data_IF_222434016631
#
_entry.id   IF_222434016631
#
_cell.length_a   1.000
_cell.length_b   1.000
_cell.length_c   1.000
_cell.angle_alpha   90.00
_cell.angle_beta   90.00
_cell.angle_gamma   90.00
#
_symmetry.space_group_name_H-M   'P 1'
#
loop_
_entity.id
_entity.type
_entity.pdbx_description
1 polymer ?
#
# COMPACT_ATOMS: atom_id res chain seq x y z
N UNK A 1 -59.60 -14.72 2.28
CA UNK A 1 -59.12 -15.39 1.24
C UNK A 1 -57.73 -13.79 1.24
N UNK A 2 -58.11 -12.53 1.09
CA UNK A 2 -56.95 -11.28 0.87
C UNK A 2 -56.11 -11.05 1.99
N UNK A 3 -56.95 -11.72 3.05
CA UNK A 3 -55.53 -11.84 4.21
C UNK A 3 -54.12 -13.19 4.27
N UNK A 4 -55.13 -14.51 3.65
CA UNK A 4 -53.80 -15.36 3.82
C UNK A 4 -52.84 -15.00 2.46
N UNK A 5 -53.32 -14.46 1.29
CA UNK A 5 -52.65 -14.02 0.40
C UNK A 5 -51.20 -13.38 0.75
N UNK A 6 -51.76 -11.98 1.43
CA UNK A 6 -50.94 -10.83 2.17
C UNK A 6 -49.72 -11.71 3.25
N UNK A 7 -50.47 -12.50 4.15
CA UNK A 7 -49.64 -13.17 4.94
C UNK A 7 -48.62 -13.78 4.26
N UNK A 8 -48.53 -14.73 3.34
CA UNK A 8 -47.70 -15.53 2.40
C UNK A 8 -47.21 -14.76 1.45
N UNK A 9 -47.27 -13.79 1.33
CA UNK A 9 -46.65 -12.74 0.76
C UNK A 9 -45.35 -12.28 1.21
N UNK A 10 -45.86 -11.30 2.54
CA UNK A 10 -45.45 -11.28 3.77
C UNK A 10 -43.82 -11.93 4.38
N UNK A 11 -44.57 -13.21 4.08
CA UNK A 11 -44.09 -14.56 4.91
C UNK A 11 -42.59 -14.92 3.64
N UNK A 12 -42.98 -15.08 2.33
CA UNK A 12 -41.79 -14.94 1.62
C UNK A 12 -41.16 -13.83 1.17
N UNK A 13 -41.06 -12.76 1.23
CA UNK A 13 -40.64 -11.52 1.25
C UNK A 13 -39.70 -11.50 2.52
N UNK A 14 -40.09 -11.70 3.39
CA UNK A 14 -39.35 -12.24 4.91
C UNK A 14 -38.59 -13.10 4.60
N UNK A 15 -38.42 -14.31 4.22
CA UNK A 15 -37.41 -15.38 3.64
C UNK A 15 -36.44 -14.92 2.72
N UNK A 16 -36.68 -14.28 1.99
CA UNK A 16 -35.98 -14.00 0.74
C UNK A 16 -35.07 -12.73 1.63
N UNK A 17 -35.70 -12.26 1.99
CA UNK A 17 -34.36 -10.87 2.57
C UNK A 17 -34.24 -11.04 3.52
N UNK A 18 -33.75 -12.83 4.20
CA UNK A 18 -33.48 -13.35 5.21
C UNK A 18 -32.03 -13.91 4.48
N UNK A 19 -32.49 -14.61 3.36
CA UNK A 19 -32.08 -15.57 2.52
C UNK A 19 -30.80 -14.56 1.96
N UNK A 20 -31.34 -13.48 1.42
CA UNK A 20 -30.26 -12.50 0.87
C UNK A 20 -29.17 -12.03 1.86
N UNK A 21 -29.72 -11.56 2.76
CA UNK A 21 -28.65 -11.30 4.12
C UNK A 21 -27.80 -12.44 4.78
N UNK A 22 -27.96 -13.49 4.41
CA UNK A 22 -27.40 -14.74 4.83
C UNK A 22 -26.28 -14.92 3.75
N UNK A 23 -26.69 -14.54 2.46
CA UNK A 23 -25.84 -15.16 1.82
C UNK A 23 -24.98 -14.01 1.66
N UNK A 24 -25.51 -12.93 1.96
CA UNK A 24 -24.17 -11.91 1.87
C UNK A 24 -23.21 -11.63 2.67
N UNK A 25 -23.70 -12.08 4.23
CA UNK A 25 -22.54 -12.75 5.33
C UNK A 25 -21.67 -13.79 5.03
N UNK A 26 -22.44 -14.79 4.23
CA UNK A 26 -21.51 -15.66 4.08
C UNK A 26 -20.58 -15.24 3.16
N UNK A 27 -20.90 -14.49 2.03
CA UNK A 27 -19.33 -14.03 1.26
C UNK A 27 -18.46 -13.03 1.72
N UNK A 28 -19.20 -12.48 2.45
CA UNK A 28 -18.14 -11.44 3.60
C UNK A 28 -17.22 -12.19 4.70
N UNK A 29 -17.83 -13.52 5.06
CA UNK A 29 -16.83 -13.87 6.13
C UNK A 29 -16.09 -14.81 4.73
N UNK A 30 -16.25 -15.37 3.59
CA UNK A 30 -15.21 -16.24 2.93
C UNK A 30 -13.97 -14.72 2.24
N UNK A 31 -14.62 -13.66 1.95
CA UNK A 31 -13.08 -12.68 1.87
C UNK A 31 -12.56 -12.45 3.16
N UNK A 32 -13.32 -12.58 3.94
CA UNK A 32 -12.63 -12.40 5.39
C UNK A 32 -11.54 -13.39 6.15
N UNK A 33 -11.96 -14.79 5.57
CA UNK A 33 -10.91 -15.91 5.82
C UNK A 33 -9.86 -16.20 4.54
N UNK A 34 -10.35 -15.58 3.35
CA UNK A 34 -9.52 -16.13 2.26
C UNK A 34 -7.87 -15.52 2.72
N UNK A 35 -8.01 -14.29 2.82
CA UNK A 35 -6.20 -13.92 3.31
C UNK A 35 -5.78 -14.46 4.12
N UNK A 36 -6.25 -15.32 5.51
CA UNK A 36 -5.69 -15.68 6.35
C UNK A 36 -5.04 -16.86 5.81
N UNK A 37 -5.94 -17.74 4.90
CA UNK A 37 -5.55 -18.86 4.18
C UNK A 37 -4.16 -18.64 3.58
N UNK A 38 -4.37 -17.70 2.83
CA UNK A 38 -3.09 -17.75 1.59
C UNK A 38 -1.93 -16.97 2.74
N UNK A 39 -1.72 -15.96 3.88
CA UNK A 39 -0.93 -15.69 5.04
C UNK A 39 -0.30 -17.39 5.54
N UNK A 40 -1.00 -17.80 5.75
CA UNK A 40 -0.83 -19.72 5.75
C UNK A 40 -0.54 -20.26 4.83
N UNK A 41 -0.59 -20.34 3.63
CA UNK A 41 -0.41 -20.78 2.89
C UNK A 41 1.30 -20.71 2.12
N UNK A 42 1.05 -19.35 2.40
CA UNK A 42 2.66 -18.68 1.96
C UNK A 42 3.76 -18.80 2.42
N UNK A 43 3.18 -18.73 4.48
CA UNK A 43 4.04 -19.64 4.94
C UNK A 43 4.93 -20.61 5.09
N UNK A 44 3.49 -21.82 4.57
CA UNK A 44 4.07 -22.77 4.43
C UNK A 44 4.83 -23.38 3.09
N UNK A 45 4.93 -22.85 1.98
CA UNK A 45 5.29 -23.23 0.82
C UNK A 45 6.06 -21.43 0.21
N UNK A 46 7.51 -21.98 0.55
CA UNK A 46 8.69 -20.79 0.13
C UNK A 46 8.61 -20.01 -1.22
N UNK A 47 7.92 -20.71 -2.27
CA UNK A 47 8.13 -20.51 -3.67
C UNK A 47 6.74 -19.41 -3.25
N UNK A 48 5.49 -19.40 -2.83
CA UNK A 48 4.54 -18.65 -2.57
C UNK A 48 4.99 -17.86 -2.11
N UNK A 49 5.20 -18.04 -0.58
CA UNK A 49 6.04 -16.54 0.34
C UNK A 49 6.75 -15.63 -0.79
N UNK A 50 7.85 -16.39 -1.84
CA UNK A 50 8.59 -15.35 -2.97
C UNK A 50 7.63 -14.60 -3.90
N UNK A 51 6.56 -15.37 -4.34
CA UNK A 51 5.37 -14.70 -4.71
C UNK A 51 4.85 -13.53 -4.40
N UNK A 52 4.25 -13.59 -2.79
CA UNK A 52 3.75 -12.87 -2.20
C UNK A 52 2.56 -12.52 -1.85
N UNK A 53 1.62 -12.42 -0.71
CA UNK A 53 0.05 -12.50 -0.51
C UNK A 53 -0.77 -12.06 -1.79
N UNK A 54 -0.29 -10.48 -1.99
CA UNK A 54 -1.29 -9.79 -2.68
C UNK A 54 -1.24 -10.09 -4.31
N UNK A 55 -0.32 -10.55 -4.93
CA UNK A 55 -0.65 -11.44 -6.12
C UNK A 55 -1.24 -12.53 -6.17
N UNK A 56 -1.12 -13.32 -5.40
CA UNK A 56 -2.11 -15.02 -5.08
C UNK A 56 -3.33 -13.87 -4.51
N UNK A 57 -3.88 -13.12 -4.31
CA UNK A 57 -5.19 -12.44 -4.26
C UNK A 57 -5.80 -12.41 -4.59
N UNK A 58 -4.73 -11.76 -5.71
CA UNK A 58 -5.14 -10.63 -6.91
C UNK A 58 -5.81 -12.07 -7.69
N UNK A 59 -5.08 -13.36 -7.74
CA UNK A 59 -5.25 -14.14 -8.58
C UNK A 59 -6.14 -14.90 -8.31
N UNK A 60 -6.42 -15.31 -7.11
CA UNK A 60 -7.90 -15.68 -6.32
C UNK A 60 -9.39 -15.07 -6.54
N UNK A 61 -8.95 -13.60 -6.69
CA UNK A 61 -10.14 -12.95 -6.52
C UNK A 61 -10.43 -12.76 -8.52
N UNK A 62 -9.67 -12.69 -9.20
CA UNK A 62 -9.62 -12.83 -10.62
C UNK A 62 -10.58 -14.53 -11.04
N UNK A 63 -10.45 -15.25 -10.70
CA UNK A 63 -10.96 -16.54 -10.88
C UNK A 63 -12.22 -16.40 -9.91
N UNK A 64 -12.46 -15.82 -8.90
CA UNK A 64 -13.90 -15.58 -8.14
C UNK A 64 -14.95 -14.81 -8.89
N UNK A 65 -13.92 -13.99 -9.37
CA UNK A 65 -15.35 -12.84 -10.41
C UNK A 65 -15.89 -13.05 -11.66
N UNK A 66 -14.44 -14.27 -12.16
CA UNK A 66 -14.77 -14.58 -13.91
C UNK A 66 -15.35 -16.34 -13.95
N UNK A 67 -15.59 -16.99 -12.46
CA UNK A 67 -16.15 -18.24 -12.85
C UNK A 67 -17.35 -18.44 -13.63
N UNK A 68 -18.16 -17.10 -13.26
CA UNK A 68 -20.05 -17.04 -13.65
C UNK A 68 -21.03 -18.41 -12.98
N UNK A 69 -19.98 -19.01 -11.51
CA UNK A 69 -21.05 -19.59 -10.80
C UNK A 69 -21.45 -18.84 -9.19
N UNK A 70 -21.62 -17.32 -9.67
CA UNK A 70 -21.62 -16.48 -8.26
C UNK A 70 -23.04 -15.69 -8.03
N UNK A 71 -23.52 -15.85 -6.57
CA UNK A 71 -24.62 -15.42 -6.01
C UNK A 71 -24.88 -13.49 -6.62
N UNK A 72 -26.14 -13.23 -7.00
CA UNK A 72 -26.45 -11.87 -7.20
C UNK A 72 -26.15 -11.01 -6.27
N UNK A 73 -25.60 -11.59 -4.95
CA UNK A 73 -25.16 -10.23 -3.79
C UNK A 73 -23.91 -10.25 -3.69
N UNK A 74 -23.12 -10.89 -5.09
CA UNK A 74 -21.70 -10.58 -4.68
C UNK A 74 -21.21 -9.41 -5.68
N UNK A 75 -21.42 -8.65 -6.02
CA UNK A 75 -21.20 -7.13 -6.60
C UNK A 75 -21.59 -6.20 -5.29
N UNK A 76 -23.16 -6.07 -4.61
CA UNK A 76 -22.96 -5.22 -3.61
C UNK A 76 -21.87 -5.80 -2.32
N UNK A 77 -21.43 -6.80 -2.49
CA UNK A 77 -20.81 -7.66 -1.16
C UNK A 77 -19.29 -6.60 -1.71
N UNK A 78 -18.59 -6.75 -3.01
CA UNK A 78 -17.55 -6.44 -3.07
C UNK A 78 -17.31 -4.75 -3.24
N UNK A 79 -18.67 -3.85 -3.72
CA UNK A 79 -18.63 -2.71 -3.32
C UNK A 79 -18.39 -1.94 -2.11
N UNK A 80 -18.93 -2.69 -1.16
CA UNK A 80 -19.04 -3.05 0.32
C UNK A 80 -17.22 -2.82 0.78
N UNK A 81 -16.88 -4.17 0.44
CA UNK A 81 -15.71 -4.86 0.95
C UNK A 81 -14.52 -3.52 0.58
N UNK A 82 -14.61 -3.01 -1.02
CA UNK A 82 -13.36 -2.19 -0.96
C UNK A 82 -13.81 -0.88 -0.91
N UNK A 83 -15.02 -0.23 -0.68
CA UNK A 83 -15.21 1.06 -0.40
C UNK A 83 -14.75 1.06 1.49
N UNK A 84 -15.10 -0.14 2.00
CA UNK A 84 -14.73 0.32 3.87
C UNK A 84 -13.53 -0.50 3.89
N UNK A 85 -12.69 -1.38 3.30
CA UNK A 85 -11.56 -1.24 3.77
C UNK A 85 -10.23 -1.09 3.84
N UNK A 86 -10.10 0.15 2.73
CA UNK A 86 -8.97 1.02 2.52
C UNK A 86 -8.99 1.96 4.23
N UNK A 87 -10.60 2.77 3.93
CA UNK A 87 -10.57 3.86 5.29
C UNK A 87 -10.37 3.23 6.28
N UNK A 88 -10.42 1.77 6.48
CA UNK A 88 -10.20 1.61 7.91
C UNK A 88 -8.57 1.51 8.01
N UNK A 89 -7.92 0.61 6.92
CA UNK A 89 -6.89 0.59 6.88
C UNK A 89 -5.96 1.80 6.69
N UNK A 90 -5.85 2.71 6.61
CA UNK A 90 -5.28 4.37 6.76
C UNK A 90 -4.67 4.26 8.04
N UNK A 91 -6.17 4.84 9.08
CA UNK A 91 -5.64 5.02 10.30
C UNK A 91 -4.87 3.94 10.83
N UNK A 92 -5.14 2.84 11.05
CA UNK A 92 -4.13 1.55 11.49
C UNK A 92 -3.04 1.47 11.31
N UNK A 93 -2.64 1.83 9.93
CA UNK A 93 -1.07 1.64 9.36
C UNK A 93 -0.18 2.90 9.34
N UNK A 94 -1.27 4.27 10.14
CA UNK A 94 -0.46 5.54 10.45
C UNK A 94 -0.28 5.55 12.12
N UNK A 95 -0.68 4.85 12.63
CA UNK A 95 -0.50 5.18 14.10
C UNK A 95 0.57 4.77 14.63
N UNK A 96 1.65 3.98 13.99
CA UNK A 96 2.88 3.57 14.37
C UNK A 96 4.01 4.22 13.87
N UNK A 97 3.35 5.64 13.07
CA UNK A 97 4.30 6.71 12.51
C UNK A 97 5.44 7.51 13.16
N UNK A 98 6.57 6.85 13.62
CA UNK A 98 7.36 7.99 14.00
C UNK A 98 8.43 8.85 13.36
N UNK A 99 7.90 10.01 13.73
CA UNK A 99 8.38 11.46 13.50
C UNK A 99 9.76 12.09 14.38
N UNK A 100 10.79 11.37 14.12
CA UNK A 100 11.86 11.77 15.12
C UNK A 100 12.60 12.57 14.46
N UNK A 101 12.80 13.85 15.58
CA UNK A 101 13.35 15.18 15.23
C UNK A 101 15.40 15.38 15.14
N UNK A 102 15.38 13.56 15.20
CA UNK A 102 16.75 13.23 14.78
C UNK A 102 17.12 13.02 13.69
N UNK A 103 16.96 13.66 12.75
CA UNK A 103 17.22 13.78 10.73
C UNK A 103 18.85 14.01 11.41
N UNK A 104 20.07 13.39 10.65
CA UNK A 104 21.28 14.12 10.22
C UNK A 104 20.96 14.86 9.20
N UNK A 105 21.41 15.97 8.60
CA UNK A 105 21.67 16.48 7.24
C UNK A 105 21.15 15.62 6.38
N UNK A 106 22.21 14.38 6.26
CA UNK A 106 22.17 13.57 4.92
C UNK A 106 20.79 12.54 4.82
N UNK A 107 20.16 12.55 6.04
CA UNK A 107 19.10 11.63 6.05
C UNK A 107 17.66 12.57 5.60
N UNK A 108 17.51 13.85 5.80
CA UNK A 108 16.62 14.85 5.08
C UNK A 108 16.53 15.07 3.55
N UNK A 109 18.07 15.96 3.40
CA UNK A 109 18.17 15.55 2.23
C UNK A 109 18.17 14.59 0.92
N UNK A 110 18.23 13.14 1.38
CA UNK A 110 18.17 11.63 0.79
C UNK A 110 16.74 11.93 0.43
N UNK A 111 15.72 11.78 1.57
CA UNK A 111 14.32 11.97 1.64
C UNK A 111 13.89 13.19 0.61
N UNK A 112 14.45 14.17 0.79
CA UNK A 112 13.66 15.51 -0.06
C UNK A 112 14.08 15.09 -1.26
N UNK A 113 15.17 14.84 -1.76
CA UNK A 113 15.60 14.39 -3.00
C UNK A 113 15.02 13.60 -3.58
N UNK A 114 14.94 12.13 -2.84
CA UNK A 114 14.15 11.28 -3.31
C UNK A 114 12.59 11.44 -3.51
N UNK A 115 11.89 12.12 -2.75
CA UNK A 115 10.26 12.37 -3.63
C UNK A 115 10.58 13.60 -4.33
N UNK A 116 11.39 14.29 -4.34
CA UNK A 116 11.76 15.31 -6.29
C UNK A 116 12.08 14.09 -6.81
N UNK A 117 12.68 13.37 -6.67
CA UNK A 117 13.06 12.25 -7.74
C UNK A 117 12.15 11.93 -9.02
N UNK A 118 11.05 11.17 -7.51
CA UNK A 118 10.05 10.33 -7.81
C UNK A 118 8.90 11.29 -8.69
N UNK A 119 8.31 12.59 -7.91
CA UNK A 119 7.19 13.16 -8.55
C UNK A 119 7.81 13.99 -10.25
N UNK A 120 9.57 14.21 -10.25
CA UNK A 120 9.73 14.44 -11.63
C UNK A 120 9.85 13.53 -12.55
N UNK A 121 10.42 12.12 -12.65
CA UNK A 121 10.32 11.29 -13.08
C UNK A 121 8.76 10.83 -13.39
N UNK A 122 7.87 10.89 -12.40
CA UNK A 122 6.58 10.21 -12.48
C UNK A 122 5.82 11.41 -13.97
N UNK A 123 6.40 13.08 -13.93
CA UNK A 123 5.98 13.67 -14.35
C UNK A 123 6.52 13.95 -15.72
N UNK A 124 7.61 13.45 -16.12
CA UNK A 124 8.20 13.18 -17.16
C UNK A 124 7.89 11.91 -17.90
N UNK A 125 7.69 10.83 -17.03
CA UNK A 125 6.91 9.86 -18.08
C UNK A 125 5.65 9.84 -18.08
N UNK A 126 4.86 10.84 -17.26
CA UNK A 126 3.28 10.77 -17.91
C UNK A 126 3.45 11.75 -19.53
N UNK A 127 4.76 12.61 -19.46
CA UNK A 127 4.63 13.07 -20.61
C UNK A 127 5.04 12.81 -22.28
N UNK A 128 5.89 11.56 -21.82
CA UNK A 128 6.47 10.27 -22.70
C UNK A 128 4.75 9.51 -22.69
N UNK A 129 4.88 8.65 -21.67
CA UNK A 129 3.32 7.50 -21.88
C UNK A 129 2.19 7.83 -21.91
N UNK A 130 1.98 8.81 -20.91
CA UNK A 130 0.67 8.58 -19.84
C UNK A 130 -0.52 10.20 -21.05
N UNK A 131 0.17 10.63 -21.26
CA UNK A 131 -0.75 11.84 -22.09
C UNK A 131 -1.35 10.81 -23.22
N UNK A 132 -1.35 9.53 -23.69
CA UNK A 132 -2.11 9.01 -24.77
C UNK A 132 -3.19 7.98 -23.83
N UNK A 133 -2.58 8.03 -22.79
CA UNK A 133 -3.36 6.96 -21.90
C UNK A 133 -5.18 7.45 -21.32
N UNK A 134 -5.76 6.20 -21.23
CA UNK A 134 -6.94 6.79 -20.25
C UNK A 134 -6.52 6.85 -19.32
N UNK A 135 -7.10 7.67 -18.69
CA UNK A 135 -6.70 7.76 -17.05
C UNK A 135 -5.50 8.18 -17.05
N UNK A 136 -4.48 8.63 -17.71
CA UNK A 136 -2.88 8.99 -17.30
C UNK A 136 -2.42 10.10 -16.23
N UNK A 137 -3.28 10.59 -16.11
CA UNK A 137 -3.34 11.70 -15.09
C UNK A 137 -3.17 11.16 -13.72
N UNK A 138 -4.81 10.30 -13.42
CA UNK A 138 -4.97 9.52 -12.26
C UNK A 138 -3.84 8.38 -11.87
N UNK A 139 -3.11 7.92 -12.81
CA UNK A 139 -2.17 6.45 -13.24
C UNK A 139 -0.85 7.69 -12.56
N UNK A 140 -0.64 8.55 -13.20
CA UNK A 140 0.65 9.15 -12.85
C UNK A 140 0.31 9.68 -10.75
N UNK A 141 -0.63 10.14 -10.42
CA UNK A 141 -1.01 10.19 -9.30
C UNK A 141 -0.83 8.67 -8.25
N UNK A 142 -1.41 7.89 -9.06
CA UNK A 142 -1.23 6.09 -7.96
C UNK A 142 0.50 5.86 -8.32
N UNK A 143 1.47 6.03 -9.30
CA UNK A 143 2.46 6.42 -9.12
C UNK A 143 3.44 6.84 -8.55
N UNK A 144 2.88 8.07 -7.79
CA UNK A 144 3.22 8.78 -7.11
C UNK A 144 3.12 8.50 -5.90
N UNK A 145 2.01 7.99 -5.30
CA UNK A 145 1.43 7.63 -4.16
C UNK A 145 2.62 6.33 -3.87
N UNK A 146 2.28 5.47 -4.95
CA UNK A 146 3.07 3.83 -4.45
C UNK A 146 4.58 4.48 -4.30
N UNK A 147 5.49 4.83 -5.07
CA UNK A 147 6.93 5.08 -5.34
C UNK A 147 7.38 6.01 -4.12
N UNK A 148 6.17 6.47 -2.89
CA UNK A 148 6.90 7.17 -2.03
C UNK A 148 6.07 6.39 -0.86
N UNK A 149 4.88 5.83 -0.85
CA UNK A 149 4.49 5.17 0.50
C UNK A 149 4.06 4.12 0.10
N UNK A 150 4.33 3.02 -0.74
CA UNK A 150 3.76 1.62 -1.04
C UNK A 150 2.07 1.23 -1.36
N UNK A 151 1.99 0.42 -1.66
CA UNK A 151 1.02 -0.65 -2.03
C UNK A 151 -0.52 0.13 -1.05
N UNK A 152 -0.38 0.81 0.19
CA UNK A 152 -1.66 1.49 0.94
C UNK A 152 -1.90 2.88 0.12
N UNK A 153 -1.37 3.17 -0.42
CA UNK A 153 -1.48 4.65 -0.90
C UNK A 153 -1.60 4.74 -2.23
N UNK A 154 -0.90 2.98 -3.42
CA UNK A 154 -1.97 2.86 -4.39
C UNK A 154 -3.13 2.43 -4.26
N UNK A 155 -3.67 1.84 -3.42
CA UNK A 155 -5.25 2.08 -3.21
C UNK A 155 -6.10 2.72 -2.07
N UNK A 156 -5.55 3.77 -1.84
CA UNK A 156 -6.37 4.93 -0.71
C UNK A 156 -6.45 5.57 -2.30
N UNK A 157 -5.42 6.19 -3.52
CA UNK A 157 -5.23 6.70 -4.57
C UNK A 157 -5.98 6.12 -5.87
N UNK A 158 -6.15 4.89 -5.57
CA UNK A 158 -7.38 4.38 -6.65
C UNK A 158 -9.07 4.53 -6.40
N UNK A 159 -9.09 4.93 -4.54
CA UNK A 159 -10.72 5.06 -4.44
C UNK A 159 -10.95 6.60 -4.79
N UNK A 160 -9.78 7.20 -3.96
CA UNK A 160 -10.14 9.10 -3.93
C UNK A 160 -9.99 9.52 -5.83
N UNK A 161 -9.28 8.97 -6.24
CA UNK A 161 -9.03 9.38 -7.91
C UNK A 161 -10.08 8.68 -8.54
N UNK A 162 -11.16 7.76 -8.24
CA UNK A 162 -12.00 6.83 -8.63
C UNK A 162 -11.40 5.90 -10.38
N UNK A 163 -10.59 5.11 -10.08
CA UNK A 163 -9.67 4.32 -11.23
C UNK A 163 -10.20 2.96 -11.02
N UNK A 164 -10.61 2.68 -12.70
CA UNK A 164 -10.97 1.64 -12.98
C UNK A 164 -10.09 -0.04 -11.84
N UNK A 165 -11.11 -0.50 -11.78
CA UNK A 165 -10.06 -1.73 -11.00
C UNK A 165 -9.29 -2.79 -12.25
N UNK A 166 -9.79 -2.48 -13.57
CA UNK A 166 -8.51 -3.06 -14.14
C UNK A 166 -7.49 -2.51 -14.46
N UNK A 167 -7.26 -0.93 -14.19
CA UNK A 167 -6.28 -0.18 -14.41
C UNK A 167 -5.67 -0.46 -13.27
N UNK A 168 -6.13 -0.66 -12.17
CA UNK A 168 -5.41 -0.83 -10.36
C UNK A 168 -4.85 -2.25 -10.67
N UNK A 169 -5.30 -2.89 -11.22
CA UNK A 169 -4.76 -4.40 -10.95
C UNK A 169 -3.21 -4.39 -11.63
N UNK A 170 -3.61 -3.94 -13.15
CA UNK A 170 -2.45 -3.91 -13.85
C UNK A 170 -0.97 -2.89 -13.55
N UNK A 171 -1.41 -1.76 -12.69
CA UNK A 171 -0.36 -0.84 -12.05
C UNK A 171 -0.09 -2.38 -11.07
N UNK A 172 -0.16 -2.66 -10.49
CA UNK A 172 0.02 -3.29 -9.04
C UNK A 172 0.85 -4.60 -9.71
N UNK A 173 0.12 -5.26 -10.56
CA UNK A 173 1.09 -6.35 -11.08
C UNK A 173 2.09 -6.13 -11.75
N UNK A 174 2.44 -4.86 -12.50
CA UNK A 174 3.68 -4.57 -13.07
C UNK A 174 4.32 -4.23 -12.06
N UNK A 175 4.01 -2.88 -11.26
CA UNK A 175 4.69 -2.74 -10.06
C UNK A 175 5.69 -4.22 -9.47
N UNK A 176 5.11 -5.18 -8.83
CA UNK A 176 5.49 -6.33 -8.60
C UNK A 176 6.53 -6.69 -9.28
N UNK A 177 6.70 -6.91 -10.31
CA UNK A 177 7.46 -7.18 -11.61
C UNK A 177 8.86 -6.43 -11.48
N UNK A 178 8.67 -4.97 -11.61
CA UNK A 178 9.55 -3.68 -12.15
C UNK A 178 10.09 -3.83 -10.64
N UNK A 179 9.48 -3.82 -9.09
CA UNK A 179 9.79 -3.94 -8.37
C UNK A 179 11.05 -5.04 -7.89
N UNK A 180 10.68 -6.13 -8.44
CA UNK A 180 11.52 -7.50 -8.04
C UNK A 180 12.82 -7.28 -9.48
N UNK A 181 12.75 -6.90 -10.10
CA UNK A 181 14.25 -6.43 -11.51
C UNK A 181 14.44 -4.89 -10.89
N UNK A 182 13.67 -3.79 -10.27
CA UNK A 182 14.92 -2.76 -9.40
C UNK A 182 15.62 -3.51 -8.26
N UNK A 183 14.70 -4.38 -7.35
CA UNK A 183 15.77 -5.02 -6.10
C UNK A 183 17.50 -5.38 -6.81
N UNK A 184 16.74 -6.55 -7.47
CA UNK A 184 17.66 -7.75 -8.50
C UNK A 184 19.12 -6.65 -8.95
N UNK A 185 18.85 -5.68 -9.55
CA UNK A 185 19.44 -4.47 -9.86
C UNK A 185 20.34 -3.84 -8.86
N UNK A 186 19.83 -3.68 -7.87
CA UNK A 186 20.39 -3.19 -6.52
C UNK A 186 21.01 -4.04 -5.67
N UNK A 187 20.39 -5.55 -5.64
CA UNK A 187 21.64 -6.24 -4.93
C UNK A 187 22.95 -6.98 -5.61
N UNK A 188 22.57 -6.69 -6.92
CA UNK A 188 24.01 -6.95 -7.90
C UNK A 188 24.63 -6.87 -7.96
N UNK A 189 24.65 -4.95 -8.88
CA UNK A 189 25.28 -4.48 -9.48
C UNK A 189 25.34 -3.36 -8.84
N UNK A 190 24.02 -2.15 -8.40
CA UNK A 190 23.44 -0.99 -8.51
C UNK A 190 24.02 -0.61 -6.91
N UNK A 191 24.74 -1.23 -5.72
CA UNK A 191 24.98 -0.80 -4.62
C UNK A 191 26.63 -0.62 -4.85
N UNK A 192 26.99 -1.64 -5.74
CA UNK A 192 28.85 -1.72 -6.48
C UNK A 192 29.00 -0.43 -7.05
N UNK A 193 27.82 0.02 -7.69
CA UNK A 193 28.06 1.18 -9.03
C UNK A 193 28.05 2.68 -7.92
N UNK A 194 26.95 2.79 -6.94
CA UNK A 194 26.53 4.16 -6.60
C UNK A 194 27.85 4.22 -5.07
N UNK A 195 28.19 3.36 -4.77
CA UNK A 195 30.07 3.40 -3.42
C UNK A 195 31.01 3.81 -4.65
N UNK A 196 30.93 3.89 -5.79
CA UNK A 196 31.75 4.08 -6.92
C UNK A 196 32.06 5.31 -7.24
N UNK A 197 30.53 6.33 -7.18
CA UNK A 197 29.81 7.35 -8.12
C UNK A 197 30.04 8.51 -7.00
N UNK A 198 29.16 7.68 -5.77
CA UNK A 198 28.52 8.56 -4.72
C UNK A 198 29.65 8.75 -3.29
N UNK A 199 29.68 10.16 -2.34
CA UNK A 199 30.47 9.61 -1.54
C UNK A 199 30.30 8.71 -0.44
N UNK A 200 31.18 7.90 -0.02
CA UNK A 200 30.87 6.51 0.79
C UNK A 200 32.19 6.61 1.90
N UNK A 201 31.84 6.74 3.45
CA UNK A 201 32.25 6.51 4.37
C UNK A 201 32.17 4.87 4.72
N UNK A 202 32.98 4.56 4.63
CA UNK A 202 33.46 3.10 4.72
C UNK A 202 33.67 2.74 6.51
N UNK A 203 32.80 2.28 6.99
CA UNK A 203 32.58 2.34 8.33
C UNK A 203 32.68 0.69 8.52
N UNK A 204 33.40 0.24 9.64
CA UNK A 204 33.66 -1.25 10.38
C UNK A 204 33.00 -1.70 10.76
N UNK A 205 32.02 -3.03 9.64
CA UNK A 205 30.95 -3.84 10.30
C UNK A 205 30.96 -4.24 11.13
N UNK A 206 30.63 -4.69 12.10
CA UNK A 206 30.82 -5.32 13.28
C UNK A 206 29.72 -7.09 13.64
N UNK A 207 30.17 -7.96 13.94
CA UNK A 207 28.97 -9.16 14.58
C UNK A 207 28.01 -8.65 15.19
N UNK A 208 28.41 -7.89 15.99
CA UNK A 208 27.17 -6.97 16.92
C UNK A 208 26.19 -6.55 15.95
N UNK A 209 26.41 -5.57 14.51
CA UNK A 209 25.86 -4.95 13.67
C UNK A 209 25.47 -5.61 13.06
N UNK A 210 25.60 -7.01 12.85
CA UNK A 210 25.18 -8.26 11.63
C UNK A 210 23.98 -8.60 12.90
N UNK A 211 23.92 -9.46 13.93
CA UNK A 211 23.02 -9.49 14.84
C UNK A 211 22.11 -8.60 14.79
N UNK A 212 22.33 -7.55 15.14
CA UNK A 212 21.14 -6.47 15.20
C UNK A 212 20.53 -6.51 13.54
N UNK A 213 20.78 -6.61 12.84
CA UNK A 213 20.26 -6.49 11.20
C UNK A 213 19.34 -8.00 11.23
N UNK A 214 19.96 -8.92 11.81
CA UNK A 214 19.25 -10.49 11.39
C UNK A 214 18.23 -10.08 12.32
N UNK A 215 18.31 -10.02 13.74
CA UNK A 215 16.97 -9.51 14.68
C UNK A 215 15.88 -8.66 14.08
N UNK A 216 16.44 -7.34 13.19
CA UNK A 216 14.90 -6.71 12.69
C UNK A 216 14.39 -7.69 11.24
N UNK A 217 15.32 -8.41 10.81
CA UNK A 217 14.50 -9.73 9.54
C UNK A 217 13.94 -10.03 10.03
N UNK A 218 14.50 -11.07 11.02
CA UNK A 218 13.44 -12.15 11.93
C UNK A 218 12.68 -11.39 12.52
N UNK A 219 12.32 -10.50 12.90
CA UNK A 219 11.17 -9.37 13.38
C UNK A 219 10.37 -9.82 12.40
N UNK A 220 10.53 -9.27 10.96
CA UNK A 220 9.99 -8.93 9.80
C UNK A 220 9.19 -10.18 9.29
N UNK A 221 10.01 -11.51 10.02
CA UNK A 221 9.73 -12.40 9.38
C UNK A 221 8.84 -13.40 10.44
N UNK A 222 8.37 -13.05 11.40
CA UNK A 222 7.79 -13.64 12.10
C UNK A 222 6.52 -13.56 12.19
N UNK A 223 5.41 -13.59 12.81
CA UNK A 223 4.44 -14.06 12.42
C UNK A 223 3.59 -12.52 12.78
N UNK A 224 3.01 -11.84 12.02
CA UNK A 224 2.58 -10.34 13.01
C UNK A 224 1.39 -10.44 13.77
N UNK A 225 0.57 -11.29 13.53
CA UNK A 225 -0.47 -12.11 14.24
C UNK A 225 -0.37 -12.91 15.24
N UNK A 226 1.33 -12.85 15.62
CA UNK A 226 1.12 -13.56 16.94
C UNK A 226 0.90 -13.36 18.26
N UNK A 227 -0.08 -13.41 18.88
CA UNK A 227 -0.73 -13.32 20.53
C UNK A 227 -1.33 -12.05 20.23
N UNK A 228 -2.08 -12.33 19.06
CA UNK A 228 -3.12 -11.23 18.68
C UNK A 228 -4.16 -11.52 19.14
N UNK A 229 -4.77 -12.95 19.62
CA UNK A 229 -5.57 -14.04 20.34
C UNK A 229 -5.72 -14.11 21.75
N UNK A 230 -4.64 -13.53 22.29
CA UNK A 230 -4.32 -13.41 23.55
C UNK A 230 -5.58 -11.91 24.35
N UNK A 231 -5.92 -12.14 25.21
CA UNK A 231 -6.47 -11.04 26.21
C UNK A 231 -5.92 -9.09 25.69
N UNK A 232 -4.92 -9.46 26.18
CA UNK A 232 -3.76 -8.40 25.97
C UNK A 232 -3.71 -7.56 24.58
N UNK A 233 -3.26 -8.81 23.57
CA UNK A 233 -3.88 -8.82 22.11
C UNK A 233 -4.97 -8.09 21.12
N UNK A 234 -5.82 -8.89 22.11
CA UNK A 234 -7.40 -8.39 21.71
C UNK A 234 -8.07 -7.01 21.95
N UNK A 235 -7.69 -6.49 23.46
CA UNK A 235 -7.45 -5.88 23.93
C UNK A 235 -6.97 -4.27 23.31
N UNK A 236 -5.46 -4.57 22.55
CA UNK A 236 -4.49 -3.64 21.62
C UNK A 236 -4.88 -3.72 20.31
N UNK A 237 -5.95 -4.29 19.84
CA UNK A 237 -6.56 -4.49 18.24
C UNK A 237 -7.97 -4.21 18.54
N UNK A 238 -8.78 -4.26 19.83
CA UNK A 238 -10.06 -3.36 19.76
C UNK A 238 -9.85 -2.53 20.36
N UNK A 239 -8.59 -1.53 20.90
CA UNK A 239 -8.14 -0.35 20.95
C UNK A 239 -8.29 0.23 19.67
N UNK A 240 -7.48 -0.23 18.73
CA UNK A 240 -6.65 0.25 17.59
C UNK A 240 -8.33 0.59 16.81
N UNK A 241 -8.98 -0.22 16.96
CA UNK A 241 -9.88 -0.66 15.57
C UNK A 241 -11.42 0.50 16.41
N UNK A 242 -11.59 0.58 17.67
CA UNK A 242 -12.37 1.53 17.90
C UNK A 242 -11.96 3.03 17.72
N UNK A 243 -11.00 3.17 18.04
CA UNK A 243 -10.30 4.13 17.49
C UNK A 243 -9.87 5.33 15.93
N UNK A 244 -9.99 3.72 14.93
CA UNK A 244 -9.85 3.86 13.99
C UNK A 244 -11.36 4.31 13.40
N UNK A 245 -12.04 3.47 14.00
CA UNK A 245 -13.91 4.46 13.64
C UNK A 245 -14.31 5.31 14.15
N UNK A 246 -13.87 5.84 15.08
CA UNK A 246 -13.67 7.39 14.91
C UNK A 246 -13.41 8.27 14.59
N UNK A 247 -12.16 8.36 14.32
CA UNK A 247 -11.50 8.50 13.17
C UNK A 247 -12.14 8.93 12.04
N UNK A 248 -12.72 7.38 11.61
CA UNK A 248 -13.53 7.08 9.86
C UNK A 248 -15.04 8.28 10.38
N UNK A 249 -15.50 8.09 11.58
CA UNK A 249 -16.56 9.11 11.53
C UNK A 249 -16.37 10.58 11.64
N UNK A 250 -15.40 10.93 11.99
CA UNK A 250 -14.96 12.27 12.05
C UNK A 250 -14.32 12.53 10.88
N UNK A 251 -13.86 11.92 9.99
CA UNK A 251 -13.51 12.50 9.13
C UNK A 251 -14.65 12.15 7.58
N UNK A 252 -15.43 11.15 7.60
CA UNK A 252 -17.32 11.11 7.16
C UNK A 252 -18.00 12.23 7.52
N UNK A 253 -17.56 12.53 8.62
CA UNK A 253 -18.97 13.99 9.08
C UNK A 253 -18.21 15.35 8.45
N UNK A 254 -16.35 15.65 8.67
CA UNK A 254 -16.21 16.75 7.85
C UNK A 254 -16.54 16.69 6.23
N UNK A 255 -16.45 15.38 5.86
CA UNK A 255 -16.32 14.74 4.09
C UNK A 255 -18.04 15.39 3.77
N UNK A 256 -18.94 15.00 4.63
CA UNK A 256 -20.21 15.22 4.58
C UNK A 256 -20.53 16.35 4.39
N UNK A 257 -19.85 17.27 5.01
CA UNK A 257 -20.25 18.65 5.03
C UNK A 257 -19.62 19.70 4.18
N UNK A 258 -19.61 19.05 3.21
CA UNK A 258 -18.31 19.55 1.26
C UNK A 258 -19.28 18.98 0.54
N UNK A 259 -19.48 19.62 -0.80
CA UNK A 259 -19.61 19.43 -2.20
C UNK A 259 -19.75 17.76 -2.43
N UNK A 260 -20.61 17.30 -2.81
CA UNK A 260 -20.57 15.49 -3.22
C UNK A 260 -19.41 15.12 -3.88
N UNK A 261 -19.29 16.31 -4.99
CA UNK A 261 -17.92 16.08 -5.82
C UNK A 261 -16.19 15.43 -5.10
N UNK A 262 -16.17 16.20 -3.85
CA UNK A 262 -14.91 16.13 -3.52
C UNK A 262 -15.10 14.83 -2.21
N UNK A 263 -16.27 14.66 -1.62
CA UNK A 263 -16.50 13.58 -0.41
C UNK A 263 -15.14 12.42 -0.55
N UNK A 264 -14.94 11.59 -1.34
CA UNK A 264 -13.99 10.69 -1.40
C UNK A 264 -12.32 10.55 -1.24
N UNK A 265 -11.92 12.34 -1.38
CA UNK A 265 -10.79 12.94 -1.48
C UNK A 265 -10.51 13.55 -0.06
N UNK A 266 -11.44 14.01 -0.03
CA UNK A 266 -11.69 14.70 1.54
C UNK A 266 -11.77 13.93 2.77
N UNK A 267 -12.72 13.19 2.49
CA UNK A 267 -12.77 12.07 3.65
C UNK A 267 -11.06 10.95 3.74
N UNK A 268 -10.74 10.58 2.37
CA UNK A 268 -9.14 9.81 2.68
C UNK A 268 -8.01 10.66 3.22
N UNK A 269 -7.66 11.79 2.63
CA UNK A 269 -6.93 12.84 3.09
C UNK A 269 -7.27 13.27 4.50
N UNK A 270 -8.26 12.88 5.43
CA UNK A 270 -8.68 13.34 6.46
C UNK A 270 -8.45 12.17 7.50
N UNK A 271 -8.27 11.23 6.97
CA UNK A 271 -8.38 9.43 7.48
C UNK A 271 -6.52 9.70 7.80
N UNK A 272 -6.10 10.48 6.45
CA UNK A 272 -4.46 10.34 6.61
C UNK A 272 -4.16 11.35 8.13
N UNK A 273 -4.75 12.88 7.67
CA UNK A 273 -4.10 13.67 8.68
C UNK A 273 -4.87 12.84 10.30
N UNK A 274 -5.43 12.78 10.43
CA UNK A 274 -6.33 12.44 11.55
C UNK A 274 -4.92 10.81 12.25
N UNK A 275 -4.96 10.15 11.42
CA UNK A 275 -4.39 8.85 11.53
C UNK A 275 -2.72 9.12 11.86
N UNK A 276 -2.07 9.93 10.89
CA UNK A 276 -1.03 11.12 11.63
C UNK A 276 -0.62 11.68 13.13
N UNK A 277 -1.76 12.37 13.47
CA UNK A 277 -2.24 13.22 14.37
C UNK A 277 -2.50 11.97 15.49
N UNK A 278 -2.96 11.17 15.94
CA UNK A 278 -2.89 10.23 16.76
C UNK A 278 -1.79 9.58 16.88
N UNK A 279 -0.92 9.12 16.18
CA UNK A 279 0.32 8.49 16.51
C UNK A 279 1.36 9.28 16.82
N UNK A 280 1.16 10.88 17.34
CA UNK A 280 1.94 11.73 18.29
C UNK A 280 1.12 11.59 19.86
N UNK A 281 0.21 10.56 19.83
CA UNK A 281 -0.24 10.13 21.05
C UNK A 281 0.50 8.92 21.94
N UNK A 282 1.67 8.92 22.42
CA UNK A 282 2.26 7.45 22.64
C UNK A 282 1.60 6.44 23.56
N UNK A 283 0.09 6.12 23.96
CA UNK A 283 -0.84 5.32 23.44
C UNK A 283 -1.27 4.79 22.88
N UNK A 284 -1.33 5.28 21.41
CA UNK A 284 -1.76 5.14 20.33
C UNK A 284 -0.65 4.32 19.17
N UNK A 285 0.85 5.13 19.39
CA UNK A 285 2.07 4.75 18.69
C UNK A 285 2.37 3.27 19.46
N UNK A 286 1.74 3.00 20.37
CA UNK A 286 2.44 1.48 21.40
C UNK A 286 1.39 0.51 20.93
N UNK A 287 0.53 0.81 20.03
CA UNK A 287 -0.50 -0.33 19.45
C UNK A 287 -0.07 -1.29 18.63
N UNK A 288 0.60 -2.85 19.34
CA UNK A 288 1.58 -3.52 18.51
C UNK A 288 0.99 -3.80 17.37
N UNK A 289 -0.54 -4.32 17.19
CA UNK A 289 -1.15 -5.10 16.19
C UNK A 289 -1.56 -4.17 14.82
N UNK A 290 -1.48 -2.82 15.29
CA UNK A 290 -2.32 -1.83 14.36
C UNK A 290 -2.07 -1.76 12.84
N UNK A 291 -0.77 -1.62 12.71
CA UNK A 291 0.04 -1.81 11.14
C UNK A 291 -0.56 -3.06 10.77
N UNK A 292 -0.69 -4.50 11.22
CA UNK A 292 -0.78 -5.77 10.77
C UNK A 292 -2.49 -6.01 10.48
N UNK A 293 -3.06 -5.14 11.33
CA UNK A 293 -4.61 -5.40 11.00
C UNK A 293 -4.63 -4.34 9.96
N UNK A 294 -4.39 -3.26 9.57
CA UNK A 294 -4.30 -2.11 8.53
C UNK A 294 -3.91 -2.91 7.11
N UNK A 295 -3.09 -3.67 7.44
CA UNK A 295 -2.82 -4.90 6.22
C UNK A 295 -3.73 -6.06 6.12
N UNK A 296 -3.98 -6.41 6.64
CA UNK A 296 -5.09 -7.30 6.60
C UNK A 296 -6.44 -6.74 6.16
N UNK A 297 -6.87 -5.83 5.98
CA UNK A 297 -7.84 -4.96 5.25
C UNK A 297 -7.51 -4.16 4.25
N UNK A 298 -5.88 -4.39 3.70
CA UNK A 298 -5.59 -4.27 2.31
C UNK A 298 -5.72 -5.65 1.68
N UNK A 299 -5.39 -6.66 2.12
CA UNK A 299 -5.38 -7.98 1.61
C UNK A 299 -6.89 -7.92 1.44
N UNK A 300 -7.45 -7.90 2.05
CA UNK A 300 -9.43 -8.04 1.68
C UNK A 300 -9.73 -7.19 0.71
N UNK A 301 -9.35 -6.27 1.01
CA UNK A 301 -9.24 -4.96 -0.44
C UNK A 301 -8.78 -5.81 -1.74
N UNK A 302 -7.93 -5.96 -1.70
CA UNK A 302 -6.85 -6.83 -2.78
C UNK A 302 -7.93 -8.03 -3.92
N UNK A 303 -8.52 -8.70 -2.66
CA UNK A 303 -9.51 -10.26 -3.13
C UNK A 303 -10.72 -9.39 -3.54
N UNK A 304 -10.90 -8.52 -3.13
CA UNK A 304 -12.51 -8.06 -3.40
C UNK A 304 -12.33 -6.84 -4.71
N UNK A 305 -11.40 -6.50 -5.01
CA UNK A 305 -10.99 -5.62 -6.45
C UNK A 305 -10.77 -6.00 -7.01
N UNK A 306 -10.33 -7.59 -7.14
CA UNK A 306 -9.30 -8.13 -8.13
C UNK A 306 -11.02 -9.31 -8.71
N UNK A 307 -11.67 -9.03 -8.06
CA UNK A 307 -13.07 -10.21 -8.01
C UNK A 307 -14.24 -9.82 -8.71
N UNK A 308 -13.76 -8.11 -9.33
CA UNK A 308 -14.86 -6.81 -9.88
C UNK A 308 -14.50 -6.74 -11.46
N UNK A 309 -12.73 -7.58 -11.37
CA UNK A 309 -12.23 -6.72 -12.66
C UNK A 309 -12.68 -8.04 -13.71
N UNK A 310 -13.08 -7.65 -14.97
CA UNK A 310 -13.34 -8.69 -15.83
C UNK A 310 -11.89 -9.27 -16.81
N UNK A 311 -11.50 -10.53 -16.84
CA UNK A 311 -10.58 -10.93 -17.30
C UNK A 311 -10.59 -10.40 -19.25
N UNK A 312 -11.56 -10.42 -19.63
CA UNK A 312 -11.40 -9.90 -20.97
C UNK A 312 -10.54 -8.49 -21.34
N UNK A 313 -11.17 -7.42 -19.84
CA UNK A 313 -10.54 -5.76 -19.56
C UNK A 313 -9.09 -5.95 -18.98
N UNK A 314 -8.84 -7.32 -18.92
CA UNK A 314 -6.96 -7.06 -18.46
C UNK A 314 -6.18 -7.56 -20.17
N UNK A 315 -5.40 -6.12 -20.21
CA UNK A 315 -4.27 -6.86 -21.75
C UNK A 315 -3.34 -6.68 -20.88
N UNK A 316 -2.88 -7.81 -20.32
CA UNK A 316 -1.62 -7.85 -19.66
C UNK A 316 -0.12 -7.72 -20.39
N UNK A 317 -0.13 -8.43 -21.88
CA UNK A 317 0.43 -7.87 -23.05
C UNK A 317 0.58 -6.88 -24.03
N UNK A 318 -0.87 -6.22 -23.82
CA UNK A 318 -1.10 -5.27 -24.81
C UNK A 318 -1.13 -3.53 -24.45
N UNK A 319 -0.36 -2.96 -22.80
CA UNK A 319 -0.18 -2.29 -22.09
C UNK A 319 1.03 -2.19 -21.84
N UNK A 320 1.69 -2.05 -23.25
CA UNK A 320 3.57 -1.94 -23.14
C UNK A 320 3.40 -0.60 -22.20
N UNK A 321 2.60 0.99 -22.80
CA UNK A 321 2.85 1.52 -22.36
C UNK A 321 3.01 1.95 -20.96
N UNK A 322 2.02 1.35 -20.61
CA UNK A 322 1.78 1.15 -19.02
C UNK A 322 3.24 0.91 -18.20
N UNK A 323 3.40 -0.17 -18.68
CA UNK A 323 4.85 -1.28 -18.05
C UNK A 323 6.14 -0.51 -18.26
N UNK A 324 6.11 0.56 -19.54
CA UNK A 324 7.17 1.13 -19.93
C UNK A 324 7.08 2.56 -19.00
N UNK A 325 6.10 2.94 -18.16
CA UNK A 325 6.01 4.74 -17.48
C UNK A 325 6.13 4.35 -15.85
N UNK A 326 6.15 2.30 -15.51
CA UNK A 326 6.58 1.92 -14.39
C UNK A 326 7.89 2.29 -14.14
N UNK A 327 8.32 1.42 -15.73
CA UNK A 327 10.15 1.25 -15.63
C UNK A 327 10.70 2.82 -15.90
N UNK A 328 9.70 3.37 -16.43
CA UNK A 328 10.44 5.17 -16.15
C UNK A 328 10.26 5.40 -14.86
N UNK A 329 9.28 5.54 -14.64
CA UNK A 329 9.17 5.73 -13.11
C UNK A 329 10.29 5.50 -11.89
N UNK A 330 10.09 4.12 -11.81
CA UNK A 330 11.19 3.91 -11.31
C UNK A 330 12.78 3.62 -11.48
N UNK A 331 13.10 3.39 -12.13
CA UNK A 331 14.51 3.58 -12.65
C UNK A 331 15.16 5.26 -13.43
N UNK A 332 13.86 5.97 -13.81
CA UNK A 332 14.51 7.49 -14.19
C UNK A 332 14.26 8.05 -12.37
N UNK A 333 13.66 8.00 -11.73
CA UNK A 333 13.40 8.16 -10.22
C UNK A 333 14.92 7.52 -9.87
N UNK A 334 15.22 6.58 -9.84
CA UNK A 334 16.44 6.35 -9.32
C UNK A 334 17.78 6.79 -9.89
N UNK A 335 17.74 7.15 -11.29
CA UNK A 335 18.97 7.93 -12.23
C UNK A 335 18.65 9.13 -11.56
N UNK A 336 17.85 10.03 -11.60
CA UNK A 336 17.68 11.43 -10.73
C UNK A 336 18.75 11.41 -9.39
N UNK A 337 17.78 10.70 -8.81
CA UNK A 337 17.91 10.45 -7.18
C UNK A 337 19.38 10.03 -6.80
N UNK A 338 19.81 9.61 -7.96
CA UNK A 338 21.77 9.36 -7.60
C UNK A 338 22.22 10.38 -8.27
N UNK A 339 21.89 11.24 -9.30
CA UNK A 339 22.35 12.76 -9.78
C UNK A 339 21.90 13.68 -8.78
N UNK A 340 21.35 14.05 -8.08
CA UNK A 340 20.77 15.11 -7.20
C UNK A 340 21.93 14.65 -6.04
N UNK A 341 21.60 13.08 -5.43
CA UNK A 341 22.64 12.59 -4.33
C UNK A 341 24.30 13.16 -4.86
N UNK A 342 24.87 12.97 -5.85
CA UNK A 342 26.03 13.56 -6.27
C UNK A 342 26.27 15.11 -5.93
N UNK A 343 25.00 16.02 -6.48
CA UNK A 343 25.28 17.49 -6.40
C UNK A 343 25.06 17.87 -5.02
N UNK A 344 24.49 17.43 -3.97
CA UNK A 344 24.18 17.61 -2.47
C UNK A 344 25.40 16.55 -1.58
N UNK A 345 26.22 15.85 -2.21
CA UNK A 345 27.03 14.95 -1.46
C UNK A 345 26.37 14.11 -0.49
N UNK A 346 25.66 13.10 -1.21
CA UNK A 346 24.06 12.68 -0.07
C UNK A 346 25.38 11.30 -0.21
N UNK A 347 25.95 10.34 1.09
CA UNK A 347 26.17 9.46 1.42
C UNK A 347 25.81 8.27 0.41
N UNK A 348 26.25 7.32 -0.57
CA UNK A 348 25.54 6.47 -1.15
C UNK A 348 25.10 5.25 -0.48
N UNK A 349 25.03 5.00 0.67
CA UNK A 349 24.30 3.73 1.63
C UNK A 349 22.83 4.48 1.73
N UNK A 350 23.04 5.89 2.28
CA UNK A 350 21.50 6.61 2.49
C UNK A 350 20.81 6.82 1.34
N UNK A 351 21.65 7.30 -0.13
CA UNK A 351 20.64 7.34 -1.27
C UNK A 351 19.79 6.28 -1.59
N UNK A 352 20.57 4.82 -1.71
CA UNK A 352 20.05 3.80 -1.72
C UNK A 352 19.04 3.09 -1.12
N UNK A 353 19.30 3.52 0.56
CA UNK A 353 18.17 2.89 1.64
C UNK A 353 16.98 3.59 1.30
N UNK A 354 16.91 5.05 0.90
CA UNK A 354 16.16 6.01 0.47
C UNK A 354 15.04 5.90 -0.39
N UNK A 355 15.97 5.35 -1.29
CA UNK A 355 15.25 5.24 -2.85
C UNK A 355 14.30 3.26 -2.53
N UNK A 356 15.24 2.33 -2.28
CA UNK A 356 14.65 1.29 -1.58
C UNK A 356 13.60 1.84 -0.89
N UNK A 357 13.17 2.08 0.04
CA UNK A 357 12.20 2.24 0.90
C UNK A 357 10.79 3.38 0.64
N UNK A 358 11.06 4.01 -0.51
CA UNK A 358 10.58 4.35 -1.61
C UNK A 358 9.85 3.24 -2.55
N UNK A 359 10.47 3.12 -3.45
CA UNK A 359 10.30 2.11 -4.37
C UNK A 359 9.42 0.97 -3.85
N UNK A 360 10.74 0.08 -3.11
CA UNK A 360 9.66 -1.39 -2.15
C UNK A 360 9.21 -1.47 -1.03
N UNK A 361 9.16 0.02 -0.57
CA UNK A 361 8.71 -0.13 0.99
C UNK A 361 9.27 -0.52 2.35
N UNK A 362 8.97 0.49 3.18
CA UNK A 362 10.26 -0.11 4.97
C UNK A 362 10.14 -1.45 4.75
N UNK A 363 9.58 -2.78 4.96
CA UNK A 363 10.02 -4.15 4.82
C UNK A 363 11.24 -4.53 4.28
N UNK A 364 11.34 -3.64 3.02
CA UNK A 364 12.98 -3.94 2.09
C UNK A 364 14.22 -3.35 3.13
N UNK A 365 13.99 -2.40 3.85
CA UNK A 365 14.94 -1.87 4.63
C UNK A 365 15.79 -2.49 5.56
N UNK A 366 16.05 -3.73 6.20
CA UNK A 366 16.46 -4.59 7.02
C UNK A 366 17.49 -5.40 5.97
N UNK A 367 16.81 -5.97 5.01
CA UNK A 367 17.24 -6.17 3.75
C UNK A 367 18.31 -5.91 3.34
N UNK A 368 17.98 -4.94 2.81
CA UNK A 368 18.83 -3.79 1.82
C UNK A 368 20.02 -3.56 2.72
N UNK A 369 20.07 -3.09 4.45
CA UNK A 369 20.72 -2.79 5.20
C UNK A 369 21.79 -3.80 5.46
N UNK A 370 21.39 -5.19 5.42
CA UNK A 370 22.46 -6.30 5.71
C UNK A 370 23.63 -6.60 4.11
N UNK A 371 22.57 -6.39 2.99
CA UNK A 371 23.32 -6.39 1.51
C UNK A 371 24.36 -5.40 1.94
N UNK A 372 24.11 -4.46 2.33
CA UNK A 372 25.02 -3.07 2.35
C UNK A 372 26.34 -3.52 3.62
N UNK A 373 25.83 -4.33 4.13
CA UNK A 373 26.87 -4.32 5.68
C UNK A 373 26.79 -2.86 6.35
N UNK A 374 25.29 -2.22 6.80
CA UNK A 374 25.54 -0.99 6.81
C UNK A 374 23.85 -0.99 7.90
N UNK A 375 24.44 -0.91 9.28
CA UNK A 375 23.38 -0.87 10.23
C UNK A 375 23.13 0.97 10.98
N UNK A 376 23.68 1.67 10.03
CA UNK A 376 23.30 2.97 10.54
C UNK A 376 22.00 3.22 9.60
N UNK A 377 21.93 2.90 8.50
CA UNK A 377 20.51 3.21 7.67
C UNK A 377 19.71 2.87 7.92
N UNK A 378 19.34 1.97 8.78
CA UNK A 378 18.05 0.96 9.15
C UNK A 378 17.08 2.04 9.84
N UNK A 379 17.96 3.25 11.07
CA UNK A 379 16.32 3.28 11.58
C UNK A 379 16.21 5.06 10.49
N UNK A 380 17.45 5.51 9.95
CA UNK A 380 16.96 6.40 8.87
C UNK A 380 15.58 6.09 8.01
N UNK A 381 16.16 4.82 7.14
CA UNK A 381 15.52 4.10 6.46
C UNK A 381 13.84 3.88 6.45
N UNK A 382 13.73 3.49 7.74
CA UNK A 382 12.27 2.91 8.65
C UNK A 382 11.77 4.44 8.32
N UNK A 383 12.31 5.28 9.01
CA UNK A 383 11.60 6.76 9.55
C UNK A 383 11.22 7.33 7.72
N UNK A 384 11.75 7.50 7.06
CA UNK A 384 11.96 8.10 5.77
C UNK A 384 10.16 7.33 5.08
N UNK A 385 10.62 6.16 5.19
CA UNK A 385 9.27 5.24 4.21
C UNK A 385 7.75 5.29 5.62
N UNK A 386 8.07 5.74 6.92
CA UNK A 386 6.79 6.09 7.68
C UNK A 386 6.31 7.71 7.02
N UNK A 387 7.49 8.57 6.56
CA UNK A 387 7.14 9.89 6.48
C UNK A 387 6.47 9.80 4.76
N UNK A 388 6.92 8.87 3.93
CA UNK A 388 6.36 8.44 2.33
C UNK A 388 5.02 8.20 2.47
N UNK A 389 4.92 7.03 3.89
CA UNK A 389 3.18 6.79 3.65
C UNK A 389 2.20 7.65 4.25
N UNK A 390 3.00 8.61 4.92
CA UNK A 390 1.98 9.95 5.44
C UNK A 390 1.78 10.80 4.23
N UNK A 391 2.89 11.21 3.38
CA UNK A 391 2.77 11.82 2.48
C UNK A 391 2.37 11.68 0.85
N UNK A 392 2.56 10.12 1.05
CA UNK A 392 2.35 10.13 -0.63
C UNK A 392 0.65 10.13 -1.46
N UNK A 393 -0.42 9.85 -0.44
CA UNK A 393 -1.60 9.96 -0.56
C UNK A 393 -1.49 11.88 -1.24
N UNK A 394 -1.23 12.49 -0.35
CA UNK A 394 -1.56 14.08 -0.65
C UNK A 394 -0.66 14.41 -1.85
N UNK A 395 0.99 14.16 -2.37
CA UNK A 395 1.98 14.23 -3.35
C UNK A 395 0.76 13.67 -4.52
N UNK A 396 0.34 12.33 -4.27
CA UNK A 396 -0.59 11.34 -5.80
C UNK A 396 -1.35 12.30 -6.08
N UNK A 397 -2.46 12.64 -5.13
CA UNK A 397 -3.87 13.83 -5.30
C UNK A 397 -3.20 15.14 -6.24
N UNK A 398 -2.17 15.56 -5.50
CA UNK A 398 -1.72 17.20 -6.23
C UNK A 398 -1.26 16.40 -7.50
N UNK A 399 -0.08 15.80 -7.58
CA UNK A 399 0.08 15.43 -9.29
C UNK A 399 -0.66 15.06 -9.93
N UNK A 400 -1.82 14.61 -9.63
CA UNK A 400 -2.91 13.88 -10.64
C UNK A 400 -3.21 15.00 -10.63
N UNK A 401 -3.96 16.03 -10.43
CA UNK A 401 -4.63 17.32 -10.09
C UNK A 401 -4.07 18.15 -11.34
N UNK A 402 -2.73 18.40 -10.90
CA UNK A 402 -1.32 19.08 -11.74
C UNK A 402 -1.55 18.41 -13.13
N UNK A 403 -1.04 17.16 -13.31
CA UNK A 403 -1.05 16.04 -14.99
C UNK A 403 -2.10 16.92 -15.53
N UNK A 404 -3.73 16.72 -15.02
CA UNK A 404 -4.50 17.02 -15.86
C UNK A 404 -4.59 18.49 -16.59
N UNK A 405 -4.04 19.09 -15.89
CA UNK A 405 -3.75 20.59 -16.89
C UNK A 405 -2.56 20.79 -17.70
N UNK A 406 -1.64 19.39 -17.90
CA UNK A 406 -0.13 19.23 -18.78
C UNK A 406 -1.72 18.70 -20.20
#
# INVERSE_FOLDING_TARGET
MAHWIKSNIFVALKRILNMNIINMAIIVIAFCLIPAGVLWLCRRVPFLGKIGPVLILYLIGLIIGNIGLMPDQLPAVQDILSNATVPLAIPLMLFGCTFKKEGTRNQIVAMVTGLVSVVTAVTIGYLIFGVHMNEGSKIGGMLTGVYTGGTINLAALKTMLNVKESTYILINSYDILVSFLYLTFLLTIGIRIFRKILPNEKKRFTAKDQADIESEIKKAGTNPYEGLFTKDGMKQAGTALGLTLLICAISGGVALALPNGIFMTVFILMLTTLGIGASFIKKVHNLKYSYDIGMYFIYIFCIAVASMADLSDLDLLGEVNLLGYLLFAVFGSLMLQVFLAQVFRIDADMMVITSVTFINSPPFVPMMAAAMKNKDVLVPGLSIGIIGYAAGNYLGFILSEILKLL
#
